data_IF_968855899155
#
_entry.id   IF_968855899155
#
_cell.length_a   1.000
_cell.length_b   1.000
_cell.length_c   1.000
_cell.angle_alpha   90.00
_cell.angle_beta   90.00
_cell.angle_gamma   90.00
#
_symmetry.space_group_name_H-M   'P 1'
#
loop_
_entity.id
_entity.type
_entity.pdbx_description
1 polymer ?
#
# COMPACT_ATOMS: atom_id res chain seq x y z
N UNK A 1 22.75 -7.67 0.35
CA UNK A 1 22.43 -6.66 1.87
C UNK A 1 21.59 -5.55 1.77
N UNK A 2 20.40 -5.36 1.89
CA UNK A 2 19.51 -3.88 2.18
C UNK A 2 19.56 -3.68 3.25
N UNK A 3 19.36 -2.24 3.24
CA UNK A 3 18.60 -1.63 4.46
C UNK A 3 17.80 -1.08 4.34
N UNK A 4 16.63 -1.08 5.31
CA UNK A 4 15.72 -0.54 5.47
C UNK A 4 15.88 1.13 5.81
N UNK A 5 14.91 2.11 5.42
CA UNK A 5 14.51 3.18 5.76
C UNK A 5 14.09 3.35 7.44
N UNK A 6 14.69 4.47 8.30
CA UNK A 6 14.02 5.02 8.99
C UNK A 6 12.48 4.78 9.74
N UNK A 7 11.94 4.74 8.33
CA UNK A 7 10.10 4.96 8.55
C UNK A 7 9.81 3.19 8.67
N UNK A 8 10.71 2.34 7.76
CA UNK A 8 10.35 0.86 8.19
C UNK A 8 10.69 0.22 10.02
N UNK A 9 11.83 0.58 10.09
CA UNK A 9 12.76 0.76 11.91
C UNK A 9 10.88 1.04 12.61
N UNK A 10 10.87 2.50 12.21
CA UNK A 10 9.50 3.13 13.52
C UNK A 10 8.40 2.52 13.28
N UNK A 11 8.02 1.68 11.80
CA UNK A 11 6.82 1.16 11.73
C UNK A 11 7.04 -0.20 12.27
N UNK A 12 7.85 -0.93 12.22
CA UNK A 12 8.26 -2.13 13.11
C UNK A 12 8.11 -2.13 14.58
N UNK A 13 8.66 -1.15 15.13
CA UNK A 13 8.61 -0.83 16.22
C UNK A 13 6.98 -0.27 16.94
N UNK A 14 6.48 0.13 16.17
CA UNK A 14 4.99 0.06 16.41
C UNK A 14 3.86 -0.80 16.38
N UNK A 15 4.19 -1.49 15.13
CA UNK A 15 3.55 -2.75 14.81
C UNK A 15 3.98 -3.78 16.12
N UNK A 16 4.93 -4.19 16.17
CA UNK A 16 5.36 -5.12 17.08
C UNK A 16 4.56 -5.09 18.83
N UNK A 17 4.09 -3.46 18.74
CA UNK A 17 3.47 -2.80 20.53
C UNK A 17 1.75 -4.02 20.23
N UNK A 18 1.52 -3.69 19.15
CA UNK A 18 -0.08 -3.98 19.03
C UNK A 18 -0.06 -5.52 18.06
N UNK A 19 0.50 -5.75 17.59
CA UNK A 19 0.78 -7.62 17.18
C UNK A 19 1.17 -8.30 18.03
N UNK A 20 0.00 -9.31 18.39
CA UNK A 20 0.37 -10.73 19.03
C UNK A 20 1.51 -11.62 18.56
N UNK A 21 1.56 -11.69 17.51
CA UNK A 21 2.57 -12.89 17.14
C UNK A 21 3.87 -12.60 17.10
N UNK A 22 3.98 -13.39 17.61
CA UNK A 22 5.76 -13.46 18.07
C UNK A 22 6.64 -13.86 17.41
N UNK A 23 6.07 -14.60 16.33
CA UNK A 23 7.29 -15.05 15.04
C UNK A 23 7.47 -14.19 14.19
N UNK A 24 6.16 -13.68 14.32
CA UNK A 24 6.13 -12.31 13.44
C UNK A 24 7.35 -10.97 13.31
N UNK A 25 6.97 -10.51 14.97
CA UNK A 25 7.85 -10.00 15.35
C UNK A 25 9.36 -10.39 15.53
N UNK A 26 9.68 -11.40 15.59
CA UNK A 26 10.92 -11.70 15.53
C UNK A 26 11.34 -11.61 14.24
N UNK A 27 10.41 -12.15 13.37
CA UNK A 27 11.06 -11.91 11.61
C UNK A 27 11.01 -10.15 11.20
N UNK A 28 10.07 -9.39 12.27
CA UNK A 28 10.73 -8.01 11.68
C UNK A 28 11.90 -7.60 12.58
N UNK A 29 12.21 -7.60 13.45
CA UNK A 29 13.06 -7.43 14.11
C UNK A 29 14.27 -8.08 13.47
N UNK A 30 14.31 -8.84 12.96
CA UNK A 30 15.48 -9.59 12.09
C UNK A 30 16.00 -8.52 10.83
N UNK A 31 14.95 -8.28 10.22
CA UNK A 31 15.09 -7.66 9.38
C UNK A 31 15.13 -5.89 9.21
N UNK A 32 14.61 -5.43 9.82
CA UNK A 32 14.54 -3.81 10.71
C UNK A 32 14.87 -2.65 10.19
N UNK A 33 16.32 -3.30 10.59
CA UNK A 33 17.91 -2.13 10.00
C UNK A 33 18.36 -2.70 8.70
N UNK A 34 19.18 -4.21 8.63
CA UNK A 34 19.55 -4.59 7.59
C UNK A 34 18.85 -6.37 7.45
N UNK A 35 18.75 -6.57 6.05
CA UNK A 35 18.12 -7.68 5.70
C UNK A 35 19.61 -8.17 5.29
N UNK A 36 19.45 -9.41 5.73
CA UNK A 36 20.12 -10.59 4.79
C UNK A 36 19.97 -11.75 4.85
N UNK A 37 19.99 -12.61 3.77
CA UNK A 37 19.10 -13.40 3.36
C UNK A 37 19.15 -15.02 3.91
N UNK A 38 20.58 -15.09 4.22
CA UNK A 38 20.99 -16.46 4.77
C UNK A 38 20.57 -15.72 6.49
N UNK A 39 21.13 -15.25 7.48
CA UNK A 39 20.26 -15.10 8.71
C UNK A 39 18.65 -14.91 8.70
N UNK A 40 18.24 -14.29 7.61
CA UNK A 40 16.73 -14.51 7.67
C UNK A 40 15.86 -16.06 7.52
N UNK A 41 16.62 -16.56 6.78
CA UNK A 41 16.09 -18.39 5.94
C UNK A 41 16.66 -18.87 7.56
N UNK A 42 17.48 -18.58 8.41
CA UNK A 42 17.75 -19.15 9.56
C UNK A 42 16.65 -18.99 10.59
N UNK A 43 16.14 -18.17 10.91
CA UNK A 43 15.35 -17.45 11.89
C UNK A 43 14.15 -18.26 10.95
N UNK A 44 13.69 -18.12 9.95
CA UNK A 44 12.32 -18.86 9.30
C UNK A 44 12.24 -20.38 9.64
N UNK A 45 13.27 -20.99 9.53
CA UNK A 45 13.43 -22.33 9.88
C UNK A 45 13.38 -22.65 11.74
N UNK A 46 14.15 -21.57 12.69
CA UNK A 46 14.07 -21.60 14.09
C UNK A 46 12.34 -21.21 14.17
N UNK A 47 11.56 -21.08 13.26
CA UNK A 47 10.37 -21.06 13.73
C UNK A 47 9.62 -21.74 13.02
N UNK A 48 9.99 -22.77 12.36
CA UNK A 48 9.20 -23.68 11.64
C UNK A 48 8.81 -23.73 9.94
N UNK A 49 9.06 -22.22 9.78
CA UNK A 49 8.56 -22.02 8.67
C UNK A 49 9.39 -22.34 7.13
N UNK A 50 9.40 -23.43 6.55
CA UNK A 50 9.62 -24.29 5.59
C UNK A 50 9.54 -23.59 4.36
N UNK A 51 8.49 -22.86 3.90
CA UNK A 51 7.88 -22.02 2.75
C UNK A 51 7.67 -20.78 2.90
N UNK A 52 8.34 -19.52 3.03
CA UNK A 52 8.02 -18.26 3.01
C UNK A 52 6.53 -18.11 2.91
N UNK A 53 5.72 -18.81 1.62
CA UNK A 53 4.51 -19.06 1.31
C UNK A 53 3.35 -19.20 2.16
N UNK A 54 4.02 -19.57 3.49
CA UNK A 54 3.39 -20.80 4.37
C UNK A 54 2.65 -19.39 5.39
N UNK A 55 3.73 -17.74 5.08
CA UNK A 55 3.05 -16.79 6.09
C UNK A 55 2.38 -15.64 4.80
N UNK A 56 2.27 -15.78 3.84
CA UNK A 56 1.88 -15.23 3.18
C UNK A 56 0.86 -14.24 3.04
N UNK A 57 -0.37 -15.04 3.97
CA UNK A 57 -1.63 -13.65 4.17
C UNK A 57 -0.95 -13.16 5.19
N UNK A 58 -0.26 -13.23 6.43
CA UNK A 58 -0.41 -12.19 7.70
C UNK A 58 1.33 -11.87 6.76
N UNK A 59 1.93 -11.53 5.82
CA UNK A 59 3.00 -10.73 5.22
C UNK A 59 2.04 -9.76 4.48
N UNK A 60 1.09 -10.14 3.41
CA UNK A 60 -0.22 -9.13 3.04
C UNK A 60 -0.84 -7.83 4.19
N UNK A 61 -1.32 -8.71 5.34
CA UNK A 61 -1.87 -7.97 6.39
C UNK A 61 -0.88 -6.54 7.18
N UNK A 62 1.02 -7.37 7.18
CA UNK A 62 2.05 -6.66 7.16
C UNK A 62 1.91 -5.28 6.18
N UNK A 63 2.15 -5.41 4.94
CA UNK A 63 2.13 -5.19 4.29
C UNK A 63 1.13 -3.69 3.91
N UNK A 64 -0.07 -4.03 4.03
CA UNK A 64 -1.19 -3.05 4.47
C UNK A 64 -0.89 -2.34 5.35
N UNK A 65 -1.13 -2.50 6.55
CA UNK A 65 -0.32 -2.18 7.64
C UNK A 65 1.02 -1.12 7.70
N UNK A 66 1.81 -1.63 6.83
CA UNK A 66 3.10 -0.58 6.38
C UNK A 66 2.32 0.30 5.43
N UNK A 67 1.71 0.14 4.81
CA UNK A 67 1.11 1.07 3.62
C UNK A 67 -0.01 2.10 4.22
N UNK A 68 -0.50 1.38 5.76
CA UNK A 68 -1.56 3.02 6.16
C UNK A 68 -0.40 3.59 7.14
N UNK A 69 0.62 2.99 7.37
CA UNK A 69 1.65 4.15 8.27
C UNK A 69 2.65 4.44 7.61
N UNK A 70 2.72 4.63 6.37
CA UNK A 70 3.32 5.81 5.71
C UNK A 70 2.46 6.89 5.01
N UNK A 71 1.18 6.08 4.97
CA UNK A 71 0.40 7.07 4.26
C UNK A 71 -0.25 8.29 5.28
N UNK A 72 0.57 8.31 6.45
CA UNK A 72 -0.24 9.17 7.75
C UNK A 72 -0.15 10.61 7.23
N UNK A 73 1.19 10.63 6.89
CA UNK A 73 1.47 12.48 6.04
C UNK A 73 1.23 12.53 4.87
N UNK A 74 0.28 12.15 4.43
CA UNK A 74 -0.57 11.78 2.71
C UNK A 74 0.41 12.21 1.60
N UNK A 75 1.62 11.74 1.80
CA UNK A 75 3.04 11.69 0.80
C UNK A 75 3.60 10.09 1.25
N UNK A 76 4.01 9.73 -0.08
CA UNK A 76 4.71 8.43 -0.23
C UNK A 76 6.20 8.81 -0.81
N UNK A 77 7.03 8.76 0.23
CA UNK A 77 8.53 9.10 -0.47
C UNK A 77 9.16 7.65 -1.63
N UNK A 78 9.88 8.47 -1.93
CA UNK A 78 10.60 6.98 -2.80
C UNK A 78 11.40 5.99 -2.48
N UNK A 79 11.88 6.71 -0.96
CA UNK A 79 12.52 5.41 0.32
C UNK A 79 11.30 4.55 0.83
N UNK A 80 10.26 4.54 1.36
CA UNK A 80 9.50 3.84 1.26
C UNK A 80 8.41 3.27 0.36
N UNK A 81 8.38 3.59 -0.74
CA UNK A 81 8.40 2.76 -1.87
C UNK A 81 9.51 1.20 -2.44
N UNK A 82 10.40 1.98 -1.98
CA UNK A 82 11.89 1.03 -2.23
C UNK A 82 11.86 -0.21 -0.74
N UNK A 83 11.18 0.27 0.18
CA UNK A 83 11.02 -0.79 1.06
C UNK A 83 10.09 -1.59 0.99
N UNK A 84 8.71 -1.51 0.38
CA UNK A 84 7.50 -1.55 0.54
C UNK A 84 7.66 -2.79 -0.82
N UNK A 85 7.98 -2.25 -1.71
CA UNK A 85 8.43 -3.27 -2.70
C UNK A 85 9.55 -3.76 -2.35
N UNK A 86 10.94 -3.56 -1.82
CA UNK A 86 11.46 -4.59 -1.31
C UNK A 86 10.53 -5.97 -0.35
N UNK A 87 10.19 -5.79 0.83
CA UNK A 87 8.95 -6.20 1.47
C UNK A 87 8.18 -7.35 0.96
N UNK A 88 7.90 -6.85 -0.66
CA UNK A 88 6.85 -7.96 -1.47
C UNK A 88 7.69 -9.17 -2.15
N UNK A 89 9.00 -8.88 -2.21
CA UNK A 89 9.81 -9.77 -2.44
C UNK A 89 10.67 -10.82 -1.62
N UNK A 90 11.04 -10.11 -0.67
CA UNK A 90 11.20 -11.45 0.80
C UNK A 90 10.01 -12.19 0.77
N UNK A 91 8.94 -11.22 1.25
CA UNK A 91 7.86 -12.33 1.83
C UNK A 91 7.52 -13.10 -0.30
N UNK A 92 8.00 -12.82 -0.71
CA UNK A 92 7.62 -13.60 -2.19
C UNK A 92 5.76 -13.29 -2.91
N UNK A 93 5.49 -11.89 -2.31
CA UNK A 93 4.00 -11.49 -2.90
C UNK A 93 4.19 -11.00 -4.21
N UNK A 94 3.27 -11.78 -5.07
CA UNK A 94 2.92 -11.25 -6.66
C UNK A 94 2.13 -10.79 -6.99
N UNK A 95 1.81 -10.13 -7.81
CA UNK A 95 1.10 -9.33 -8.89
C UNK A 95 -0.44 -10.07 -8.42
N UNK A 96 -1.01 -9.34 -8.18
CA UNK A 96 -2.84 -9.86 -8.05
C UNK A 96 -3.05 -10.90 -6.96
N UNK A 97 -1.81 -10.73 -6.03
CA UNK A 97 -1.74 -11.60 -4.60
C UNK A 97 -3.24 -10.86 -3.90
N UNK A 98 -2.49 -8.87 -3.79
CA UNK A 98 -3.52 -7.92 -2.92
C UNK A 98 -4.69 -8.24 -3.45
N UNK A 99 -5.46 -8.51 -4.76
CA UNK A 99 -6.77 -8.14 -4.94
C UNK A 99 -7.23 -9.73 -4.92
N UNK A 100 -6.35 -10.90 -5.10
CA UNK A 100 -7.00 -11.83 -4.53
C UNK A 100 -7.42 -12.41 -3.09
N UNK A 101 -6.95 -11.78 -2.20
CA UNK A 101 -6.36 -12.24 -0.62
C UNK A 101 -7.04 -11.17 -0.03
N UNK A 102 -6.50 -10.02 -0.21
CA UNK A 102 -7.27 -8.60 0.98
C UNK A 102 -7.80 -7.34 -0.23
N UNK A 103 -8.42 -8.24 -1.26
CA UNK A 103 -9.30 -6.85 -2.20
C UNK A 103 -9.62 -5.84 -1.38
N UNK A 104 -10.56 -6.39 0.11
CA UNK A 104 -11.77 -5.54 0.81
C UNK A 104 -10.52 -3.87 1.63
N UNK A 105 -9.47 -5.11 2.18
CA UNK A 105 -8.68 -3.97 3.06
C UNK A 105 -7.92 -3.43 1.93
N UNK A 106 -7.08 -3.53 0.86
CA UNK A 106 -7.09 -2.45 -0.01
C UNK A 106 -7.83 -1.51 -0.62
N UNK A 107 -8.99 -1.91 -0.59
CA UNK A 107 -9.83 -1.17 -1.04
C UNK A 107 -10.37 0.40 0.26
N UNK A 108 -10.42 -0.52 1.29
CA UNK A 108 -10.81 0.30 2.19
C UNK A 108 -9.19 1.70 2.07
N UNK A 109 -7.82 1.06 2.13
CA UNK A 109 -6.96 1.78 2.36
C UNK A 109 -7.00 3.14 0.83
N UNK A 110 -7.56 2.67 -0.11
CA UNK A 110 -7.62 3.60 -1.21
C UNK A 110 -8.23 4.32 -1.14
N UNK A 111 -9.94 3.77 -0.81
CA UNK A 111 -10.68 4.89 -0.34
C UNK A 111 -10.41 6.14 0.24
N UNK A 112 -9.90 5.86 1.37
CA UNK A 112 -9.32 6.65 2.48
C UNK A 112 -8.69 7.66 2.10
N UNK A 113 -7.70 7.27 1.38
CA UNK A 113 -7.50 8.29 0.41
C UNK A 113 -8.01 9.14 -0.61
N UNK A 114 -8.74 8.49 -1.64
CA UNK A 114 -9.24 8.76 -2.62
C UNK A 114 -10.50 9.94 -1.83
N UNK A 115 -11.31 10.04 -0.66
CA UNK A 115 -11.52 10.42 -0.03
C UNK A 115 -11.45 12.29 -0.20
N UNK A 116 -9.92 11.81 0.89
CA UNK A 116 -8.63 13.12 0.49
C UNK A 116 -8.58 14.01 -0.25
N UNK A 117 -7.81 12.91 -1.78
CA UNK A 117 -7.56 13.86 -2.66
C UNK A 117 -8.96 14.32 -3.62
N UNK A 118 -9.95 14.07 -3.51
CA UNK A 118 -11.06 14.47 -4.28
C UNK A 118 -11.67 15.26 -3.16
N UNK A 119 -11.28 15.85 -1.89
CA UNK A 119 -11.88 16.79 -1.14
C UNK A 119 -11.98 18.00 -1.42
N UNK A 120 -11.22 18.97 -2.14
CA UNK A 120 -11.09 20.47 -2.02
C UNK A 120 -11.29 20.59 -4.27
N UNK A 121 -12.15 19.24 -4.65
CA UNK A 121 -12.08 19.18 -6.14
C UNK A 121 -11.21 19.71 -7.40
N UNK A 122 -9.76 19.64 -6.61
CA UNK A 122 -8.77 20.01 -7.63
C UNK A 122 -7.45 19.12 -7.31
N UNK A 123 -7.09 18.08 -8.22
CA UNK A 123 -6.09 16.99 -7.73
C UNK A 123 -4.84 18.28 -8.36
N UNK A 124 -4.09 18.05 -7.38
CA UNK A 124 -2.46 19.04 -7.47
C UNK A 124 -1.66 17.64 -7.77
N UNK A 125 -0.45 18.11 -8.67
CA UNK A 125 0.96 17.02 -9.27
C UNK A 125 1.11 16.53 -7.84
N UNK A 126 1.05 16.47 -6.45
CA UNK A 126 1.32 15.97 -5.57
C UNK A 126 0.70 14.86 -5.22
N UNK A 127 -0.78 15.09 -5.55
CA UNK A 127 -1.65 14.22 -5.73
C UNK A 127 -1.80 13.18 -6.70
N UNK A 128 -1.71 13.25 -7.90
CA UNK A 128 -1.31 12.90 -9.13
C UNK A 128 -0.25 12.13 -8.69
N UNK A 129 1.27 12.41 -8.30
CA UNK A 129 1.93 11.32 -7.74
C UNK A 129 1.59 10.04 -6.97
N UNK A 130 0.96 10.67 -5.74
CA UNK A 130 0.59 10.04 -4.92
C UNK A 130 -0.75 8.89 -5.20
N UNK A 131 -1.10 9.15 -6.29
CA UNK A 131 -2.20 7.89 -7.43
C UNK A 131 -1.41 6.87 -8.14
N UNK A 132 -0.53 7.36 -8.41
CA UNK A 132 0.57 6.61 -9.02
C UNK A 132 1.51 5.80 -8.59
N UNK A 133 1.54 6.23 -6.97
CA UNK A 133 2.03 5.60 -6.02
C UNK A 133 1.54 4.26 -5.29
N UNK A 134 0.09 4.62 -5.36
CA UNK A 134 -0.88 3.60 -4.73
C UNK A 134 -1.06 2.84 -5.61
N UNK A 135 -1.52 3.32 -6.67
CA UNK A 135 -1.69 1.98 -8.09
C UNK A 135 -0.39 1.28 -7.58
N UNK A 136 0.87 1.50 -7.78
CA UNK A 136 1.91 0.72 -7.90
C UNK A 136 2.19 0.13 -6.52
N UNK A 137 1.93 0.31 -5.08
CA UNK A 137 1.99 -0.38 -4.05
C UNK A 137 1.25 -1.78 -4.24
N UNK A 138 0.37 -1.30 -4.36
CA UNK A 138 -0.91 -2.80 -4.54
C UNK A 138 -0.87 -3.47 -5.59
N UNK A 139 -0.17 -3.38 -6.84
CA UNK A 139 0.34 -3.88 -8.34
C UNK A 139 -1.51 -3.70 -9.10
N UNK A 140 -2.08 -2.51 -8.70
CA UNK A 140 -3.25 -2.52 -9.78
C UNK A 140 -3.42 -2.23 -11.14
N UNK A 141 -4.22 -3.12 -11.49
CA UNK A 141 -4.39 -2.29 -13.28
C UNK A 141 -4.76 -1.14 -13.51
N UNK A 142 -4.58 -0.67 -14.49
CA UNK A 142 -4.97 0.90 -14.49
C UNK A 142 -6.47 1.23 -14.99
N UNK A 143 -7.27 -0.12 -15.26
CA UNK A 143 -8.57 -0.08 -14.96
C UNK A 143 -8.98 -0.52 -13.81
N UNK A 144 -8.46 -1.36 -12.56
CA UNK A 144 -8.63 -1.38 -11.48
C UNK A 144 -8.77 -0.66 -10.72
N UNK A 145 -7.85 0.30 -10.60
CA UNK A 145 -7.57 1.93 -9.96
C UNK A 145 -8.93 2.71 -10.29
N UNK A 146 -9.40 3.24 -11.77
CA UNK A 146 -9.65 3.63 -12.62
C UNK A 146 -11.07 3.68 -11.78
N UNK A 147 -11.47 2.30 -11.75
CA UNK A 147 -13.00 1.81 -11.06
C UNK A 147 -13.26 1.76 -9.57
N UNK A 148 -11.65 2.03 -9.09
CA UNK A 148 -12.19 2.71 -7.85
C UNK A 148 -12.16 3.60 -7.22
N UNK A 149 -11.56 5.18 -8.01
CA UNK A 149 -11.73 6.00 -7.99
C UNK A 149 -12.93 7.12 -8.03
N UNK A 150 -13.86 5.86 -9.21
CA UNK A 150 -15.33 6.29 -9.72
C UNK A 150 -16.18 6.97 -9.07
N UNK A 151 -16.81 6.27 -7.96
CA UNK A 151 -17.83 7.00 -6.65
C UNK A 151 -16.96 8.30 -6.02
N UNK A 152 -15.91 8.55 -6.21
CA UNK A 152 -15.68 10.29 -5.44
C UNK A 152 -14.98 10.79 -6.44
N UNK A 153 -15.17 10.82 -8.02
CA UNK A 153 -14.91 11.64 -9.00
C UNK A 153 -16.20 11.83 -9.33
N UNK A 154 -17.40 11.24 -8.69
CA UNK A 154 -19.00 11.75 -9.51
C UNK A 154 -19.04 12.54 -8.24
N UNK A 155 -18.92 12.07 -7.45
CA UNK A 155 -19.44 13.25 -6.09
C UNK A 155 -18.65 14.42 -6.27
N UNK A 156 -17.51 14.19 -6.57
CA UNK A 156 -16.76 15.70 -6.63
C UNK A 156 -16.92 16.77 -8.11
N UNK A 157 -17.58 15.96 -8.72
CA UNK A 157 -18.15 16.30 -10.18
C UNK A 157 -19.86 16.98 -9.88
N UNK A 158 -20.05 16.12 -9.14
CA UNK A 158 -21.80 16.76 -8.49
C UNK A 158 -21.36 17.99 -7.38
N UNK A 159 -20.51 18.14 -7.06
CA UNK A 159 -20.31 19.03 -6.53
C UNK A 159 -19.51 20.38 -6.57
N UNK A 160 -19.55 20.48 -8.27
CA UNK A 160 -19.02 21.65 -9.20
C UNK A 160 -17.50 21.64 -9.57
N UNK A 161 -17.06 20.46 -9.37
CA UNK A 161 -15.66 20.22 -9.73
C UNK A 161 -15.39 20.44 -11.49
N UNK A 162 -14.51 20.89 -11.62
CA UNK A 162 -14.16 20.97 -13.20
C UNK A 162 -13.51 19.31 -13.78
N UNK A 163 -14.16 18.82 -14.39
CA UNK A 163 -13.41 17.53 -15.37
C UNK A 163 -11.86 17.99 -15.34
N UNK A 164 -11.07 18.96 -15.75
CA UNK A 164 -9.91 18.87 -16.10
C UNK A 164 -9.43 18.97 -14.88
N UNK A 165 -9.64 19.14 -13.53
CA UNK A 165 -8.52 19.44 -12.65
C UNK A 165 -8.70 17.92 -11.82
N UNK A 166 -9.41 17.26 -12.39
CA UNK A 166 -9.79 15.76 -11.45
C UNK A 166 -8.68 14.52 -12.10
N UNK A 167 -7.98 14.71 -12.64
CA UNK A 167 -7.07 13.73 -13.14
C UNK A 167 -7.31 12.31 -13.87
N UNK A 168 -8.87 12.81 -14.69
CA UNK A 168 -9.64 11.48 -15.19
C UNK A 168 -9.32 11.54 -16.98
N UNK A 169 -9.21 10.39 -17.41
CA UNK A 169 -9.38 10.12 -18.63
C UNK A 169 -10.29 10.48 -19.33
N UNK A 170 -11.39 10.04 -18.73
CA UNK A 170 -12.91 9.89 -19.29
C UNK A 170 -14.30 10.40 -17.86
N UNK A 171 -15.33 11.33 -18.62
CA UNK A 171 -15.99 11.47 -17.47
C UNK A 171 -17.06 10.82 -17.32
N UNK A 172 -17.53 10.16 -15.82
CA UNK A 172 -18.07 8.93 -15.87
C UNK A 172 -19.57 8.99 -16.61
N UNK A 173 -20.01 7.95 -17.10
CA UNK A 173 -21.11 7.64 -18.17
C UNK A 173 -22.38 8.07 -16.87
N UNK A 174 -23.02 8.33 -17.50
CA UNK A 174 -24.60 8.91 -16.10
C UNK A 174 -24.07 10.53 -16.06
N UNK A 175 -23.59 11.33 -16.05
CA UNK A 175 -23.06 12.35 -15.96
C UNK A 175 -23.23 13.16 -16.77
N UNK A 176 -24.40 14.15 -17.11
CA UNK A 176 -24.58 15.12 -17.99
C UNK A 176 -23.69 16.23 -17.68
N UNK A 177 -22.85 16.66 -17.28
CA UNK A 177 -22.30 18.00 -16.81
C UNK A 177 -22.39 18.63 -18.34
N UNK A 178 -23.43 20.12 -17.82
CA UNK A 178 -23.41 21.59 -18.70
C UNK A 178 -22.83 22.03 -18.75
#
# INVERSE_FOLDING_TARGET
MYTFSKYFSEFVETFILDNNSEYLNEILKSIQNNFEYDSFELILKQKGIRNIEDIKLESLDLLISYANFILKDDIISGVEIQDFTFLKRIFKIREGDFVKNKNFAINEVLKKEFIRIYSDNHISEKETLLQLNLQSLFDLSYDEFEHLKKDEIINSLLQGANPRDLDITKIPKGLNIL
#
